data_IF_699338102938
#
_entry.id   IF_699338102938
#
_cell.length_a   1.000
_cell.length_b   1.000
_cell.length_c   1.000
_cell.angle_alpha   90.00
_cell.angle_beta   90.00
_cell.angle_gamma   90.00
#
_symmetry.space_group_name_H-M   'P 1'
#
loop_
_entity.id
_entity.type
_entity.pdbx_description
1 polymer ?
#
# COMPACT_ATOMS: atom_id res chain seq x y z
N UNK A 1 -39.80 7.41 5.48
CA UNK A 1 -39.40 8.54 5.60
C UNK A 1 -38.23 8.99 6.62
N UNK A 2 -38.49 8.97 8.06
CA UNK A 2 -38.05 9.66 8.91
C UNK A 2 -36.28 8.59 9.57
N UNK A 3 -36.19 7.23 9.27
CA UNK A 3 -34.89 6.48 9.45
C UNK A 3 -34.13 6.85 8.52
N UNK A 4 -34.54 6.98 7.16
CA UNK A 4 -33.74 7.86 5.89
C UNK A 4 -32.65 8.85 6.12
N UNK A 5 -33.39 9.90 6.68
CA UNK A 5 -32.85 11.31 7.43
C UNK A 5 -32.06 11.32 8.29
N UNK A 6 -32.15 9.94 9.70
CA UNK A 6 -31.37 9.97 10.28
C UNK A 6 -30.06 9.60 9.93
N UNK A 7 -30.31 8.28 9.00
CA UNK A 7 -29.15 8.25 8.48
C UNK A 7 -28.17 8.98 7.59
N UNK A 8 -28.74 10.00 6.44
CA UNK A 8 -27.84 11.06 5.89
C UNK A 8 -27.36 11.94 7.29
N UNK A 9 -28.17 11.96 8.09
CA UNK A 9 -27.59 13.05 9.13
C UNK A 9 -26.79 12.50 10.14
N UNK A 10 -26.53 11.19 10.20
CA UNK A 10 -24.99 10.71 10.79
C UNK A 10 -23.68 10.63 9.75
N UNK A 11 -24.26 10.58 8.65
CA UNK A 11 -23.30 10.25 8.04
C UNK A 11 -22.53 11.50 7.48
N UNK A 12 -23.43 12.95 7.21
CA UNK A 12 -22.87 14.35 6.89
C UNK A 12 -22.25 14.68 8.46
N UNK A 13 -22.63 13.62 9.65
CA UNK A 13 -21.80 14.43 11.13
C UNK A 13 -20.62 13.11 11.03
N UNK A 14 -20.05 12.24 10.26
CA UNK A 14 -19.19 11.50 10.27
C UNK A 14 -18.15 12.44 9.23
N UNK A 15 -18.56 12.69 7.84
CA UNK A 15 -18.05 13.44 7.50
C UNK A 15 -17.44 14.80 7.83
N UNK A 16 -18.30 15.42 8.27
CA UNK A 16 -17.48 16.79 8.99
C UNK A 16 -16.49 16.34 10.04
N UNK A 17 -16.64 15.31 10.55
CA UNK A 17 -15.78 15.07 11.78
C UNK A 17 -14.50 14.66 10.79
N UNK A 18 -14.57 13.65 9.87
CA UNK A 18 -13.55 13.47 8.92
C UNK A 18 -12.61 14.53 8.58
N UNK A 19 -13.60 15.56 8.14
CA UNK A 19 -12.86 16.87 7.38
C UNK A 19 -12.01 17.84 8.71
N UNK A 20 -12.45 18.00 10.00
CA UNK A 20 -12.05 18.46 11.05
C UNK A 20 -10.42 17.80 11.02
N UNK A 21 -10.59 16.38 11.34
CA UNK A 21 -9.16 15.78 11.54
C UNK A 21 -8.66 15.71 10.13
N UNK A 22 -8.58 15.36 9.04
CA UNK A 22 -7.61 16.48 7.87
C UNK A 22 -7.05 17.15 8.00
N UNK A 23 -8.12 18.52 8.28
CA UNK A 23 -8.16 19.91 8.51
C UNK A 23 -6.61 20.47 9.66
N UNK A 24 -6.75 19.44 10.59
CA UNK A 24 -5.80 19.32 12.01
C UNK A 24 -4.33 19.01 11.26
N UNK A 25 -4.40 18.16 9.98
CA UNK A 25 -3.03 17.62 9.50
C UNK A 25 -2.77 18.37 8.59
N UNK A 26 -3.59 18.89 7.49
CA UNK A 26 -2.76 20.02 6.93
C UNK A 26 -4.35 20.87 7.10
N UNK A 27 -3.99 22.25 7.27
CA UNK A 27 -4.46 23.28 7.45
C UNK A 27 -5.46 24.05 5.91
N UNK A 28 -4.46 23.84 4.91
CA UNK A 28 -4.81 24.42 3.60
C UNK A 28 -5.44 23.17 2.72
N UNK A 29 -5.79 22.33 3.15
CA UNK A 29 -6.98 21.41 2.56
C UNK A 29 -8.26 22.22 2.20
N UNK A 30 -8.86 22.13 1.02
CA UNK A 30 -10.05 22.74 0.65
C UNK A 30 -10.98 21.56 -0.10
N UNK A 31 -12.03 22.27 -0.77
CA UNK A 31 -12.52 21.90 -1.71
C UNK A 31 -12.65 21.81 -3.71
N UNK A 32 -11.31 21.93 -3.40
CA UNK A 32 -11.54 22.16 -4.97
C UNK A 32 -10.24 21.27 -5.72
N UNK A 33 -10.90 21.20 -6.88
CA UNK A 33 -10.09 19.68 -7.54
C UNK A 33 -8.94 20.24 -7.73
N UNK A 34 -8.31 18.73 -7.67
CA UNK A 34 -6.81 18.49 -7.70
C UNK A 34 -6.35 17.05 -7.22
N UNK A 35 -5.03 16.96 -7.53
CA UNK A 35 -4.08 15.40 -7.27
C UNK A 35 -3.64 15.21 -5.48
N UNK A 36 -4.25 14.57 -4.65
CA UNK A 36 -3.94 14.23 -3.67
C UNK A 36 -2.80 13.23 -3.36
N UNK A 37 -1.93 13.19 -2.27
CA UNK A 37 -0.68 12.49 -2.07
C UNK A 37 -0.54 11.81 -0.27
N UNK A 38 -1.08 11.05 -0.30
CA UNK A 38 -0.85 10.02 1.13
C UNK A 38 0.03 9.22 1.18
N UNK A 39 1.23 10.31 1.89
CA UNK A 39 2.35 9.73 2.36
C UNK A 39 2.93 9.47 3.86
N UNK A 40 3.25 7.96 3.93
CA UNK A 40 4.03 7.99 5.00
C UNK A 40 5.53 7.35 5.22
N UNK A 41 6.22 7.83 6.16
CA UNK A 41 7.62 6.65 6.29
C UNK A 41 7.26 5.41 7.51
N UNK A 42 7.79 4.13 7.41
CA UNK A 42 7.45 3.40 8.82
C UNK A 42 8.85 3.74 9.36
N UNK A 43 8.78 2.81 10.02
CA UNK A 43 9.55 2.34 11.34
C UNK A 43 11.16 2.13 10.87
N UNK A 44 10.96 1.73 9.93
CA UNK A 44 12.46 0.97 8.79
C UNK A 44 12.68 2.19 7.93
N UNK A 45 11.86 3.00 7.57
CA UNK A 45 12.67 4.15 6.64
C UNK A 45 11.46 3.72 5.37
N UNK A 46 10.98 2.67 5.42
CA UNK A 46 10.30 2.77 4.31
C UNK A 46 9.43 3.11 4.13
N UNK A 47 9.53 3.87 2.86
CA UNK A 47 8.50 5.17 2.12
C UNK A 47 7.52 4.88 1.62
N UNK A 48 6.05 5.16 2.05
CA UNK A 48 5.40 4.88 1.39
C UNK A 48 4.01 5.74 0.78
N UNK A 49 3.47 5.77 -0.54
CA UNK A 49 2.72 6.66 -1.10
C UNK A 49 1.27 6.34 -1.75
N UNK A 50 0.27 6.83 -1.50
CA UNK A 50 -0.80 6.99 -2.39
C UNK A 50 -0.69 8.00 -2.72
N UNK A 51 -0.88 8.22 -4.53
CA UNK A 51 -1.66 9.24 -5.38
C UNK A 51 -3.27 9.15 -5.57
N UNK A 52 -4.35 9.59 -5.66
CA UNK A 52 -5.42 9.74 -5.95
C UNK A 52 -5.90 11.65 -6.56
N UNK A 53 -6.94 11.30 -7.46
CA UNK A 53 -7.25 12.42 -8.69
C UNK A 53 -8.86 12.69 -7.24
N UNK A 54 -9.34 14.14 -7.25
CA UNK A 54 -10.75 14.67 -6.57
C UNK A 54 -10.88 15.92 -7.12
N UNK A 55 -12.34 15.72 -8.00
CA UNK A 55 -13.17 16.95 -8.07
C UNK A 55 -13.26 17.30 -6.61
N UNK A 56 -13.63 16.95 -5.76
CA UNK A 56 -13.57 17.96 -4.40
C UNK A 56 -12.44 17.29 -2.90
N UNK A 57 -11.41 17.75 -2.76
CA UNK A 57 -10.17 17.08 -2.36
C UNK A 57 -10.53 17.24 -0.82
N UNK A 58 -11.11 17.83 -0.07
CA UNK A 58 -11.29 17.78 1.25
C UNK A 58 -12.88 16.57 1.87
N UNK A 59 -13.66 16.62 0.98
CA UNK A 59 -14.85 15.82 1.06
C UNK A 59 -14.36 14.30 0.26
N UNK A 60 -13.10 14.04 -0.67
CA UNK A 60 -12.76 12.87 -1.26
C UNK A 60 -12.07 12.33 0.08
N UNK A 61 -11.00 13.16 0.56
CA UNK A 61 -9.79 12.62 1.88
C UNK A 61 -10.94 12.43 3.12
N UNK A 62 -11.95 13.05 3.19
CA UNK A 62 -12.80 12.82 4.29
C UNK A 62 -13.79 11.41 4.34
N UNK A 63 -13.88 10.61 2.77
CA UNK A 63 -14.87 9.53 2.54
C UNK A 63 -13.46 8.50 2.40
N UNK A 64 -12.07 8.53 2.53
CA UNK A 64 -10.89 7.84 2.55
C UNK A 64 -10.94 7.18 4.24
N UNK A 65 -11.14 8.00 4.93
CA UNK A 65 -11.40 8.08 6.81
C UNK A 65 -12.44 6.89 7.38
N UNK A 66 -13.72 6.94 6.11
CA UNK A 66 -15.30 6.45 6.38
C UNK A 66 -15.28 4.78 6.25
N UNK A 67 -14.13 4.91 4.49
CA UNK A 67 -14.68 3.93 3.13
C UNK A 67 -13.62 2.48 3.76
N UNK A 68 -13.61 1.33 2.85
CA UNK A 68 -13.45 0.15 3.33
C UNK A 68 -11.80 -0.36 2.11
N UNK A 69 -11.61 0.76 1.11
CA UNK A 69 -10.86 0.70 -0.12
C UNK A 69 -9.59 0.39 0.52
N UNK A 70 -8.28 -0.45 -0.32
CA UNK A 70 -7.42 -1.19 -0.04
C UNK A 70 -6.40 -0.06 0.97
N UNK A 71 -6.59 1.55 0.40
CA UNK A 71 -5.68 2.57 0.91
C UNK A 71 -6.61 3.10 2.17
N UNK A 72 -7.65 3.25 2.62
CA UNK A 72 -8.91 3.33 3.68
C UNK A 72 -8.47 2.26 4.81
N UNK A 73 -8.09 1.02 4.40
CA UNK A 73 -7.85 -0.13 5.35
C UNK A 73 -6.09 0.51 5.98
N UNK A 74 -5.14 1.06 5.10
CA UNK A 74 -3.83 1.39 4.99
C UNK A 74 -4.04 2.49 6.17
N UNK A 75 -4.82 3.65 5.76
CA UNK A 75 -5.17 4.75 7.08
C UNK A 75 -5.78 4.46 7.79
N UNK A 76 -6.45 3.58 8.17
CA UNK A 76 -7.06 3.10 9.59
C UNK A 76 -6.24 2.44 10.08
N UNK A 77 -5.32 1.84 9.94
CA UNK A 77 -4.24 0.87 10.34
C UNK A 77 -3.00 1.91 11.10
N UNK A 78 -3.11 3.08 10.34
CA UNK A 78 -1.26 3.35 10.49
C UNK A 78 -1.79 5.12 10.90
N UNK A 79 -2.91 5.19 11.14
CA UNK A 79 -3.78 6.13 11.20
C UNK A 79 -2.78 7.95 10.58
N UNK A 80 -3.45 9.16 10.26
CA UNK A 80 -3.37 10.09 9.88
C UNK A 80 -1.52 10.59 11.10
N UNK A 81 -0.67 11.35 10.37
CA UNK A 81 0.53 11.80 11.13
C UNK A 81 -0.28 12.87 11.85
N UNK A 82 0.76 12.96 13.23
CA UNK A 82 0.80 13.91 14.10
C UNK A 82 2.07 13.56 15.38
N UNK A 83 2.29 14.30 15.87
CA UNK A 83 3.50 14.65 16.67
C UNK A 83 3.25 13.24 17.81
N UNK A 84 1.94 12.46 18.07
CA UNK A 84 2.02 11.87 18.71
C UNK A 84 2.07 10.19 17.61
N UNK A 85 2.04 10.41 16.42
CA UNK A 85 2.09 9.40 15.00
C UNK A 85 2.70 9.83 14.33
N UNK A 86 3.94 9.90 14.10
CA UNK A 86 5.04 10.41 13.27
C UNK A 86 5.18 8.85 12.16
N UNK A 87 4.50 8.43 12.19
CA UNK A 87 4.58 7.28 11.59
C UNK A 87 3.17 7.39 10.31
N UNK A 88 2.26 8.20 11.31
CA UNK A 88 0.85 7.97 10.44
C UNK A 88 1.40 8.78 9.01
N UNK A 89 -0.12 9.00 8.21
CA UNK A 89 -0.33 9.68 6.31
C UNK A 89 -0.18 11.13 6.99
N UNK A 90 0.87 11.40 6.19
CA UNK A 90 0.86 13.10 5.95
C UNK A 90 0.13 13.00 4.73
N UNK A 91 -1.07 14.36 4.47
CA UNK A 91 -1.76 14.63 3.57
C UNK A 91 -1.21 15.69 2.85
N UNK A 92 -0.90 16.03 1.35
CA UNK A 92 -0.76 17.06 0.57
C UNK A 92 -1.59 16.97 -0.86
N UNK A 93 -1.63 18.42 -1.28
CA UNK A 93 -2.24 17.66 -2.56
C UNK A 93 -1.76 19.06 -3.38
N UNK A 94 -2.21 19.48 -4.55
CA UNK A 94 -1.76 20.11 -5.63
C UNK A 94 -3.35 20.30 -6.53
N UNK A 95 -3.81 21.25 -6.40
CA UNK A 95 -4.56 21.69 -7.57
C UNK A 95 -4.49 21.50 -9.05
N UNK A 96 -5.48 21.35 -9.32
CA UNK A 96 -5.08 21.51 -11.38
C UNK A 96 -6.64 21.42 -11.96
N UNK A 97 -6.83 21.57 -13.35
CA UNK A 97 -8.15 22.03 -13.50
C UNK A 97 -8.78 20.75 -13.88
N UNK A 98 -10.32 20.34 -13.89
CA UNK A 98 -10.62 19.08 -13.90
C UNK A 98 -10.46 18.10 -15.45
N UNK A 99 -9.78 18.66 -15.98
CA UNK A 99 -9.68 17.85 -17.27
C UNK A 99 -8.00 17.63 -17.17
N UNK A 100 -7.85 18.07 -16.34
CA UNK A 100 -5.62 17.27 -16.34
C UNK A 100 -5.78 16.31 -15.25
N UNK A 101 -6.55 16.39 -14.51
CA UNK A 101 -6.49 15.61 -13.35
C UNK A 101 -6.78 13.88 -13.61
N UNK A 102 -6.61 13.24 -14.46
CA UNK A 102 -6.47 12.18 -14.87
C UNK A 102 -4.79 11.75 -15.33
N UNK A 103 -4.54 12.73 -16.49
CA UNK A 103 -2.59 12.95 -16.69
C UNK A 103 -2.08 12.97 -15.54
N UNK A 104 -2.40 14.23 -14.51
CA UNK A 104 -1.70 14.65 -13.54
C UNK A 104 -1.88 13.15 -12.77
N UNK A 105 -2.66 12.49 -12.27
CA UNK A 105 -2.88 11.35 -11.16
C UNK A 105 -1.65 10.80 -11.50
N UNK A 106 -1.66 10.02 -13.08
CA UNK A 106 -0.53 8.71 -13.83
C UNK A 106 0.60 9.38 -13.93
N UNK A 107 0.82 10.98 -13.52
CA UNK A 107 1.86 11.78 -13.62
C UNK A 107 2.62 11.29 -12.69
N UNK A 108 2.29 11.95 -11.53
CA UNK A 108 2.78 11.59 -10.12
C UNK A 108 2.60 10.10 -9.22
N UNK A 109 2.06 9.15 -10.05
CA UNK A 109 2.23 7.99 -9.42
C UNK A 109 3.44 7.42 -10.02
N UNK A 110 3.74 7.53 -10.97
CA UNK A 110 5.43 7.32 -11.90
C UNK A 110 5.97 8.06 -11.13
N UNK A 111 6.13 9.47 -10.88
CA UNK A 111 7.06 10.15 -10.61
C UNK A 111 7.70 9.67 -8.53
N UNK A 112 6.16 8.95 -7.58
CA UNK A 112 6.71 8.71 -6.71
C UNK A 112 7.12 7.62 -6.80
N UNK A 113 6.81 6.82 -7.50
CA UNK A 113 7.41 5.44 -8.08
C UNK A 113 9.10 5.60 -8.53
N UNK A 114 9.32 6.61 -8.70
CA UNK A 114 10.71 6.87 -9.56
C UNK A 114 11.69 7.17 -8.19
N UNK A 115 11.14 7.88 -7.25
CA UNK A 115 11.42 8.28 -6.12
C UNK A 115 12.01 7.38 -4.88
N UNK A 116 11.56 6.09 -5.19
CA UNK A 116 11.41 4.38 -4.59
C UNK A 116 10.44 4.62 -3.66
N UNK A 117 9.36 5.50 -3.53
CA UNK A 117 7.98 4.70 -2.83
C UNK A 117 7.19 3.93 -3.19
N UNK A 118 6.83 2.84 -2.17
CA UNK A 118 6.12 1.55 -1.92
C UNK A 118 4.53 2.44 -2.54
N UNK A 119 4.34 2.21 -3.48
CA UNK A 119 3.08 2.67 -4.01
C UNK A 119 1.72 1.70 -3.77
N UNK A 120 0.77 2.60 -3.16
CA UNK A 120 -0.59 1.44 -2.84
C UNK A 120 -1.70 2.06 -3.63
N UNK A 121 -0.87 2.49 -4.76
CA UNK A 121 -2.11 2.70 -5.78
C UNK A 121 -2.15 0.91 -6.33
N UNK A 122 -3.54 0.63 -6.43
CA UNK A 122 -3.81 -0.73 -7.26
C UNK A 122 -3.39 -0.65 -8.70
N UNK A 123 -4.29 0.44 -9.35
CA UNK A 123 -4.12 0.46 -10.47
C UNK A 123 -3.64 1.76 -11.03
N UNK A 124 -3.22 2.09 -11.79
CA UNK A 124 -2.08 3.38 -12.84
C UNK A 124 -2.90 4.61 -12.90
N UNK A 125 -3.85 4.90 -12.34
CA UNK A 125 -4.97 6.02 -12.12
C UNK A 125 -5.82 5.91 -13.46
N UNK A 126 -6.88 6.21 -13.32
CA UNK A 126 -7.76 6.38 -14.45
C UNK A 126 -8.70 5.06 -15.02
N UNK A 127 -10.48 6.13 -14.33
CA UNK A 127 -11.46 3.95 -14.91
C UNK A 127 -11.93 4.28 -15.80
N UNK A 128 -10.57 4.99 -16.93
CA UNK A 128 -11.20 4.29 -19.17
C UNK A 128 -9.76 3.15 -18.90
N UNK A 129 -10.46 1.88 -19.32
CA UNK A 129 -9.70 0.83 -19.53
C UNK A 129 -8.50 0.58 -19.81
N UNK A 130 -8.10 -0.52 -19.46
CA UNK A 130 -7.03 -0.94 -19.31
C UNK A 130 -5.97 -1.08 -20.79
N UNK A 131 -5.92 0.70 -21.12
CA UNK A 131 -4.67 0.66 -21.82
C UNK A 131 -3.29 0.31 -21.44
N UNK A 132 -2.56 -0.48 -21.80
CA UNK A 132 -1.39 -0.83 -21.82
C UNK A 132 -0.35 0.11 -21.34
N UNK A 133 -0.24 0.01 -19.82
CA UNK A 133 0.93 0.21 -19.91
C UNK A 133 1.49 -0.76 -19.21
N UNK A 134 2.20 -1.49 -20.67
CA UNK A 134 2.94 -2.40 -20.53
C UNK A 134 3.34 -2.60 -18.90
N UNK A 135 3.23 -4.30 -18.76
CA UNK A 135 3.88 -4.33 -17.18
C UNK A 135 5.38 -3.74 -17.06
N UNK A 136 4.74 -2.82 -16.03
CA UNK A 136 6.40 -2.20 -15.85
C UNK A 136 6.90 -3.24 -14.69
N UNK A 137 7.17 -4.02 -15.18
CA UNK A 137 8.18 -4.80 -14.37
C UNK A 137 9.32 -3.95 -13.71
N UNK A 138 9.36 -4.04 -12.27
CA UNK A 138 10.51 -3.18 -11.84
C UNK A 138 11.30 -3.30 -12.24
N UNK A 139 12.29 -1.69 -11.73
CA UNK A 139 14.06 -1.53 -12.55
C UNK A 139 14.22 -3.33 -12.26
N UNK A 140 15.58 -3.54 -13.41
CA UNK A 140 15.87 -5.14 -13.36
C UNK A 140 17.00 -4.87 -11.84
N UNK A 141 17.69 -3.84 -11.30
CA UNK A 141 18.21 -3.64 -9.86
C UNK A 141 17.07 -3.69 -9.00
N UNK A 142 16.10 -3.67 -8.46
CA UNK A 142 15.37 -3.54 -7.52
C UNK A 142 14.69 -5.13 -7.48
N UNK A 143 14.37 -5.73 -8.96
CA UNK A 143 14.11 -6.94 -8.84
C UNK A 143 15.43 -8.08 -8.88
N UNK A 144 16.58 -7.68 -9.08
CA UNK A 144 17.86 -8.33 -8.59
C UNK A 144 17.95 -8.36 -7.06
N UNK A 145 17.85 -7.07 -6.64
CA UNK A 145 17.73 -6.74 -5.15
C UNK A 145 16.74 -7.82 -3.88
N UNK A 146 15.56 -8.06 -4.63
CA UNK A 146 14.72 -8.90 -4.09
C UNK A 146 15.01 -10.32 -4.17
N UNK A 147 15.60 -10.89 -5.45
CA UNK A 147 16.34 -12.26 -5.32
C UNK A 147 17.36 -12.13 -4.56
N UNK A 148 18.00 -11.67 -4.52
CA UNK A 148 19.18 -11.49 -3.94
C UNK A 148 19.20 -11.17 -2.32
N UNK A 149 17.85 -11.02 -1.87
CA UNK A 149 17.79 -10.64 -0.91
C UNK A 149 17.23 -12.05 -0.13
N UNK A 150 16.21 -12.36 -1.21
CA UNK A 150 15.82 -13.76 -0.79
C UNK A 150 16.86 -15.36 -0.37
N UNK A 151 17.95 -15.17 -1.31
CA UNK A 151 18.51 -16.44 -1.70
C UNK A 151 19.53 -16.24 -0.42
N UNK A 152 20.10 -14.80 0.18
CA UNK A 152 20.66 -14.58 1.13
C UNK A 152 20.33 -15.07 2.63
N UNK A 153 18.89 -14.44 2.90
CA UNK A 153 17.66 -15.10 3.74
C UNK A 153 17.72 -16.48 3.54
N UNK A 154 17.80 -17.11 3.05
CA UNK A 154 17.31 -18.49 2.75
C UNK A 154 18.75 -19.42 2.96
N UNK A 155 19.73 -18.69 2.62
CA UNK A 155 21.40 -19.32 2.95
C UNK A 155 21.52 -19.43 4.38
N UNK A 156 21.14 -18.63 4.49
CA UNK A 156 21.39 -18.39 6.29
C UNK A 156 20.28 -19.41 7.40
N UNK A 157 18.94 -19.44 6.92
CA UNK A 157 17.79 -20.06 7.74
C UNK A 157 18.20 -21.38 7.24
N UNK A 158 18.75 -22.27 6.31
CA UNK A 158 19.47 -23.13 6.12
C UNK A 158 20.41 -23.51 6.28
N UNK A 159 21.44 -22.88 6.75
CA UNK A 159 22.51 -23.05 7.68
C UNK A 159 22.28 -23.24 9.53
N UNK A 160 21.15 -22.36 9.68
CA UNK A 160 20.55 -22.45 10.85
C UNK A 160 19.42 -24.11 11.23
N UNK A 161 19.21 -24.28 10.32
CA UNK A 161 18.62 -25.25 10.22
C UNK A 161 19.41 -26.58 10.73
N UNK A 162 20.15 -26.47 9.50
CA UNK A 162 21.29 -27.69 9.45
C UNK A 162 22.23 -28.03 10.72
N UNK A 163 22.75 -26.50 11.56
CA UNK A 163 23.55 -27.17 12.36
C UNK A 163 22.87 -26.94 13.88
N UNK A 164 21.16 -25.99 13.88
CA UNK A 164 21.28 -26.09 15.01
C UNK A 164 19.39 -26.69 15.59
N UNK A 165 18.51 -26.94 14.39
CA UNK A 165 17.56 -26.92 14.36
C UNK A 165 16.72 -28.44 13.77
N UNK A 166 15.72 -29.40 14.29
CA UNK A 166 15.54 -29.98 13.47
C UNK A 166 13.95 -29.62 13.31
N UNK A 167 13.16 -29.83 11.87
CA UNK A 167 12.22 -29.13 11.69
C UNK A 167 11.59 -30.25 11.56
N UNK A 168 10.28 -30.50 12.24
CA UNK A 168 9.25 -31.89 11.99
C UNK A 168 8.02 -31.04 11.73
N UNK A 169 7.08 -31.64 11.09
CA UNK A 169 5.42 -31.62 11.79
C UNK A 169 5.10 -32.30 13.33
N UNK A 170 4.35 -31.42 14.03
CA UNK A 170 3.93 -31.32 15.30
C UNK A 170 3.03 -33.21 15.26
N UNK A 171 3.61 -33.36 16.57
CA UNK A 171 3.04 -34.99 16.79
C UNK A 171 1.47 -35.29 16.33
N UNK A 172 1.00 -34.34 16.90
CA UNK A 172 -0.61 -34.16 16.61
C UNK A 172 -1.43 -33.90 15.31
N UNK A 173 -0.51 -33.47 14.38
CA UNK A 173 -0.91 -33.44 12.75
C UNK A 173 -0.05 -33.93 12.28
N UNK A 174 0.42 -35.33 12.76
CA UNK A 174 1.24 -36.08 11.52
C UNK A 174 0.30 -37.09 10.75
N UNK A 175 0.78 -37.51 9.35
CA UNK A 175 -0.60 -37.85 8.60
C UNK A 175 -1.37 -36.62 7.73
N UNK A 176 -1.38 -35.72 8.30
CA UNK A 176 -2.17 -34.56 7.90
C UNK A 176 -1.58 -33.66 6.59
N UNK A 177 -2.22 -34.30 5.45
CA UNK A 177 -1.57 -33.55 3.80
C UNK A 177 -1.59 -31.86 4.27
N UNK A 178 -2.46 -31.25 4.70
CA UNK A 178 -2.18 -30.30 4.99
C UNK A 178 -0.72 -29.52 5.59
N UNK A 179 -0.17 -30.09 6.61
CA UNK A 179 0.80 -29.96 7.12
C UNK A 179 2.59 -30.62 6.21
N UNK A 180 1.88 -31.87 5.53
CA UNK A 180 2.87 -32.23 4.81
C UNK A 180 3.73 -30.86 3.77
N UNK A 181 2.60 -30.65 2.91
CA UNK A 181 2.46 -29.76 1.93
C UNK A 181 3.31 -28.15 2.54
N UNK A 182 2.86 -28.01 3.90
CA UNK A 182 3.38 -26.45 4.62
C UNK A 182 4.81 -26.99 4.74
N UNK A 183 5.46 -28.23 5.21
CA UNK A 183 7.06 -28.95 5.49
C UNK A 183 7.58 -28.61 4.28
N UNK A 184 6.48 -28.95 2.78
CA UNK A 184 7.52 -29.12 1.62
C UNK A 184 7.68 -27.63 0.97
N UNK A 185 6.50 -26.55 1.10
CA UNK A 185 6.99 -25.34 0.98
C UNK A 185 8.20 -24.88 1.87
N UNK A 186 7.93 -25.14 3.46
CA UNK A 186 8.86 -24.68 4.00
C UNK A 186 10.89 -24.97 3.38
N UNK A 187 10.52 -26.18 3.44
CA UNK A 187 11.99 -26.59 2.47
C UNK A 187 12.22 -25.80 1.06
N UNK A 188 11.20 -25.71 0.15
CA UNK A 188 10.98 -24.77 -1.33
C UNK A 188 11.54 -23.52 -0.31
N UNK A 189 11.57 -22.88 0.65
CA UNK A 189 11.81 -21.59 0.48
C UNK A 189 13.13 -21.41 1.11
N UNK A 190 13.76 -22.32 1.81
CA UNK A 190 15.46 -22.56 2.18
C UNK A 190 16.40 -22.95 0.97
N UNK A 191 15.81 -23.68 -0.18
CA UNK A 191 16.27 -24.06 -1.50
C UNK A 191 16.70 -22.60 -1.83
N UNK A 192 18.27 -22.23 -2.00
CA UNK A 192 18.47 -21.23 -2.59
C UNK A 192 18.67 -20.82 -3.97
N UNK A 193 18.39 -22.11 -4.52
CA UNK A 193 18.25 -21.83 -6.12
C UNK A 193 16.58 -21.98 -6.76
N UNK A 194 15.60 -21.91 -5.54
CA UNK A 194 14.10 -21.46 -6.25
C UNK A 194 14.32 -20.09 -6.71
N UNK A 195 15.03 -19.40 -5.73
CA UNK A 195 15.39 -17.56 -5.81
C UNK A 195 16.34 -17.36 -7.66
N UNK A 196 15.43 -17.96 -8.80
CA UNK A 196 16.58 -17.68 -10.11
C UNK A 196 16.39 -15.97 -10.79
N UNK A 197 16.79 -15.35 -11.23
CA UNK A 197 16.92 -14.61 -11.73
C UNK A 197 16.23 -14.48 -13.23
N UNK A 198 15.20 -13.67 -13.18
CA UNK A 198 14.73 -13.74 -14.45
C UNK A 198 15.43 -13.77 -15.97
N UNK A 199 15.91 -14.26 -16.65
CA UNK A 199 16.89 -14.68 -17.91
C UNK A 199 16.31 -14.27 -18.58
N UNK A 200 15.06 -13.39 -18.49
CA UNK A 200 14.71 -12.87 -20.20
C UNK A 200 14.52 -11.26 -19.63
N UNK A 201 16.03 -10.59 -20.13
CA UNK A 201 15.88 -9.08 -19.94
C UNK A 201 15.46 -8.84 -21.29
#
# INVERSE_FOLDING_TARGET
>A
MIKLNQNLKKAKAIEQKNKQRLLAVNPNLDEGSGIYFLTREDELGIRHAYVGLAHRLLTRLAQHLSNYQYIDNSIRKHGLYSEKNPYGYKVNFLHFPESELEEKERYYITQYSLQGYQMKNRDTGGGAGKQELGERKPSKGYRDGIIQGKRSLAKQLSEIREKHLTVTIRPEKQGNKVSEKQLEKFNSLLDENNYKEDSNG
#
